data_IF_269672098691
#
_entry.id   IF_269672098691
#
_cell.length_a   1.000
_cell.length_b   1.000
_cell.length_c   1.000
_cell.angle_alpha   90.00
_cell.angle_beta   90.00
_cell.angle_gamma   90.00
#
_symmetry.space_group_name_H-M   'P 1'
#
loop_
_entity.id
_entity.type
_entity.pdbx_description
1 polymer ?
#
# COMPACT_ATOMS: atom_id res chain seq x y z
N UNK A 1 -51.15 66.11 -49.76
CA UNK A 1 -49.73 66.56 -49.36
C UNK A 1 -48.45 66.50 -50.37
N UNK A 2 -47.55 67.26 -50.52
CA UNK A 2 -46.55 66.92 -51.45
C UNK A 2 -46.01 66.05 -51.85
N UNK A 3 -46.10 65.23 -53.01
CA UNK A 3 -45.09 64.26 -53.27
C UNK A 3 -43.85 64.10 -52.98
N UNK A 4 -43.16 65.07 -52.95
CA UNK A 4 -41.66 65.46 -52.64
C UNK A 4 -41.61 64.79 -50.35
N UNK A 5 -42.56 65.55 -49.83
CA UNK A 5 -42.63 64.81 -48.25
C UNK A 5 -43.02 63.58 -48.12
N UNK A 6 -43.57 62.69 -49.19
CA UNK A 6 -43.89 61.22 -48.85
C UNK A 6 -42.44 60.64 -49.76
N UNK A 7 -41.50 61.09 -50.68
CA UNK A 7 -40.10 60.94 -50.85
C UNK A 7 -39.10 61.11 -50.12
N UNK A 8 -39.51 62.19 -49.25
CA UNK A 8 -38.33 62.47 -47.96
C UNK A 8 -38.67 61.34 -47.11
N UNK A 9 -40.29 61.49 -46.68
CA UNK A 9 -40.33 60.41 -45.37
C UNK A 9 -39.99 58.56 -45.92
N UNK A 10 -40.17 58.13 -46.67
CA UNK A 10 -39.65 57.08 -47.23
C UNK A 10 -38.21 57.21 -47.29
N UNK A 11 -37.30 57.86 -47.58
CA UNK A 11 -35.83 58.02 -48.02
C UNK A 11 -35.19 57.83 -46.05
N UNK A 12 -35.83 58.70 -45.57
CA UNK A 12 -35.47 58.79 -43.83
C UNK A 12 -35.76 57.30 -43.41
N UNK A 13 -36.85 56.51 -43.56
CA UNK A 13 -37.26 55.38 -43.49
C UNK A 13 -36.43 54.32 -43.77
N UNK A 14 -36.07 54.33 -44.81
CA UNK A 14 -34.92 53.52 -45.55
C UNK A 14 -33.49 53.42 -44.60
N UNK A 15 -33.17 54.95 -44.71
CA UNK A 15 -31.91 55.00 -44.13
C UNK A 15 -31.95 54.91 -42.82
N UNK A 16 -33.22 54.62 -41.86
CA UNK A 16 -33.21 54.31 -39.77
C UNK A 16 -33.07 52.91 -40.06
N UNK A 17 -33.94 52.09 -41.27
CA UNK A 17 -33.79 50.63 -41.26
C UNK A 17 -32.39 50.22 -41.92
N UNK A 18 -31.65 50.68 -42.52
CA UNK A 18 -30.51 50.42 -42.94
C UNK A 18 -29.04 50.42 -41.68
N UNK A 19 -29.63 51.47 -40.91
CA UNK A 19 -28.94 52.14 -39.22
C UNK A 19 -29.14 50.63 -38.75
N UNK A 20 -30.77 50.12 -38.28
CA UNK A 20 -31.25 49.10 -37.35
C UNK A 20 -30.39 48.23 -38.40
N UNK A 21 -30.42 47.78 -39.01
CA UNK A 21 -29.70 46.59 -39.90
C UNK A 21 -28.36 46.45 -39.43
N UNK A 22 -27.52 47.52 -39.60
CA UNK A 22 -26.31 47.66 -39.72
C UNK A 22 -25.76 47.41 -38.05
N UNK A 23 -26.34 48.12 -37.12
CA UNK A 23 -26.54 47.90 -35.39
C UNK A 23 -26.71 46.61 -35.73
N UNK A 24 -27.85 45.64 -35.60
CA UNK A 24 -27.35 44.33 -35.62
C UNK A 24 -26.65 43.32 -35.78
N UNK A 25 -26.40 43.44 -37.21
CA UNK A 25 -25.03 42.96 -37.97
C UNK A 25 -23.49 42.85 -36.87
N UNK A 26 -23.87 44.42 -36.48
CA UNK A 26 -22.48 45.01 -35.02
C UNK A 26 -22.75 43.94 -33.91
N UNK A 27 -24.08 43.77 -33.53
CA UNK A 27 -24.11 43.01 -32.13
C UNK A 27 -23.96 41.69 -32.46
N UNK A 28 -24.19 40.86 -33.54
CA UNK A 28 -23.96 39.50 -33.68
C UNK A 28 -22.71 39.16 -33.79
N UNK A 29 -22.05 39.99 -34.59
CA UNK A 29 -20.37 40.01 -34.93
C UNK A 29 -19.62 39.86 -33.55
N UNK A 30 -20.29 41.18 -32.03
CA UNK A 30 -19.97 40.94 -31.39
C UNK A 30 -20.37 39.45 -30.22
N UNK A 31 -21.56 38.98 -30.07
CA UNK A 31 -21.80 37.66 -29.76
C UNK A 31 -21.00 36.80 -30.19
N UNK A 32 -20.85 36.76 -31.62
CA UNK A 32 -19.59 35.53 -31.62
C UNK A 32 -18.15 36.02 -31.31
N UNK A 33 -17.53 36.57 -31.30
CA UNK A 33 -16.61 37.48 -30.83
C UNK A 33 -16.56 36.70 -28.89
N UNK A 34 -17.48 36.90 -28.59
CA UNK A 34 -17.81 36.22 -27.31
C UNK A 34 -17.81 34.76 -27.39
N UNK A 35 -18.08 34.38 -28.12
CA UNK A 35 -17.99 32.65 -28.08
C UNK A 35 -16.82 32.12 -28.36
N UNK A 36 -16.20 33.04 -29.41
CA UNK A 36 -14.44 32.55 -29.03
C UNK A 36 -13.97 33.03 -27.98
N UNK A 37 -14.08 33.99 -27.29
CA UNK A 37 -13.39 34.51 -25.98
C UNK A 37 -13.39 33.16 -24.98
N UNK A 38 -14.71 32.37 -25.51
CA UNK A 38 -14.92 31.83 -24.37
C UNK A 38 -14.52 30.72 -24.40
N UNK A 39 -14.34 30.09 -25.99
CA UNK A 39 -13.73 28.83 -25.95
C UNK A 39 -12.27 29.22 -25.40
N UNK A 40 -11.54 30.03 -26.13
CA UNK A 40 -10.13 30.72 -26.31
C UNK A 40 -9.97 30.08 -24.05
N UNK A 41 -10.79 30.86 -23.62
CA UNK A 41 -10.87 30.33 -22.22
C UNK A 41 -10.65 29.49 -21.76
N UNK A 42 -12.04 28.53 -22.17
CA UNK A 42 -12.10 27.19 -21.85
C UNK A 42 -10.48 26.33 -22.18
N UNK A 43 -9.44 26.49 -23.38
CA UNK A 43 -8.87 26.01 -24.33
C UNK A 43 -7.58 26.20 -22.61
N UNK A 44 -7.31 27.41 -22.87
CA UNK A 44 -6.48 28.21 -21.90
C UNK A 44 -6.36 27.01 -20.17
N UNK A 45 -7.58 27.21 -19.72
CA UNK A 45 -7.82 26.24 -18.62
C UNK A 45 -7.37 24.76 -18.84
N UNK A 46 -7.53 24.53 -20.01
CA UNK A 46 -7.60 22.87 -20.25
C UNK A 46 -5.97 22.76 -20.22
N UNK A 47 -5.55 23.70 -20.79
CA UNK A 47 -3.92 23.52 -20.95
C UNK A 47 -2.89 24.00 -19.80
N UNK A 48 -3.82 24.45 -18.64
CA UNK A 48 -3.47 24.58 -17.36
C UNK A 48 -3.29 23.44 -16.79
N UNK A 49 -4.58 23.04 -16.39
CA UNK A 49 -4.51 21.25 -15.57
C UNK A 49 -3.62 20.44 -16.25
N UNK A 50 -3.87 20.52 -17.69
CA UNK A 50 -2.61 19.54 -18.47
C UNK A 50 -0.78 20.13 -18.04
N UNK A 51 -0.74 21.28 -17.99
CA UNK A 51 0.73 21.24 -17.00
C UNK A 51 0.68 21.12 -15.81
N UNK A 52 -0.19 21.23 -15.00
CA UNK A 52 -0.37 20.43 -13.53
C UNK A 52 -0.30 19.13 -13.33
N UNK A 53 -0.96 18.38 -13.98
CA UNK A 53 -0.89 16.83 -14.35
C UNK A 53 0.45 16.06 -14.90
N UNK A 54 1.24 17.11 -15.47
CA UNK A 54 2.69 16.70 -16.28
C UNK A 54 3.75 16.93 -15.03
N UNK A 55 3.29 18.68 -14.54
CA UNK A 55 4.21 18.76 -13.12
C UNK A 55 3.94 17.47 -11.86
N UNK A 56 2.61 17.11 -11.86
CA UNK A 56 2.22 16.51 -10.23
C UNK A 56 3.40 15.20 -10.67
N UNK A 57 3.20 14.43 -12.21
CA UNK A 57 3.66 13.02 -12.50
C UNK A 57 5.39 13.61 -12.48
N UNK A 58 5.86 14.32 -12.75
CA UNK A 58 7.69 14.88 -12.68
C UNK A 58 7.81 14.86 -10.83
N UNK A 59 6.84 15.13 -10.56
CA UNK A 59 7.41 15.61 -8.94
C UNK A 59 7.25 13.54 -8.38
N UNK A 60 6.18 13.12 -8.48
CA UNK A 60 6.05 11.66 -8.03
C UNK A 60 7.24 10.96 -8.66
N UNK A 61 7.91 11.32 -9.61
CA UNK A 61 9.06 10.36 -10.70
C UNK A 61 10.20 11.37 -9.12
N UNK A 62 10.50 12.20 -9.28
CA UNK A 62 11.41 13.17 -7.80
C UNK A 62 11.08 12.24 -6.65
N UNK A 63 9.98 11.95 -6.28
CA UNK A 63 9.96 11.84 -4.97
C UNK A 63 10.39 9.97 -4.99
N UNK A 64 10.00 9.52 -6.13
CA UNK A 64 10.74 7.88 -6.36
C UNK A 64 11.61 7.78 -6.45
N UNK A 65 12.79 8.87 -6.28
CA UNK A 65 14.13 8.81 -6.21
C UNK A 65 14.54 8.06 -4.55
N UNK A 66 13.69 8.75 -3.87
CA UNK A 66 14.38 8.43 -2.50
C UNK A 66 13.61 7.63 -1.92
N UNK A 67 13.71 6.06 -1.80
CA UNK A 67 13.61 5.13 -1.06
C UNK A 67 13.30 4.96 0.64
N UNK A 68 12.34 4.94 0.93
CA UNK A 68 12.33 5.18 2.36
C UNK A 68 12.16 4.30 2.98
N UNK A 69 12.57 3.92 4.30
CA UNK A 69 12.07 2.19 4.93
C UNK A 69 10.79 2.75 5.23
N UNK A 70 9.95 1.68 5.57
CA UNK A 70 8.67 1.17 5.78
C UNK A 70 8.23 1.23 7.00
N UNK A 71 9.01 0.86 7.41
CA UNK A 71 8.70 0.54 8.84
C UNK A 71 10.46 0.67 9.66
N UNK A 72 10.49 0.69 11.33
CA UNK A 72 11.64 0.70 12.04
C UNK A 72 12.11 -0.82 11.59
N UNK A 73 13.71 -0.78 11.76
CA UNK A 73 14.25 -2.05 12.11
C UNK A 73 15.67 -1.82 11.31
N UNK A 74 16.38 -3.13 11.52
CA UNK A 74 17.76 -3.05 10.84
C UNK A 74 18.11 -3.56 9.69
N UNK A 75 18.58 -3.03 8.71
CA UNK A 75 19.10 -3.30 7.15
C UNK A 75 19.96 -4.60 7.16
N UNK A 76 19.49 -5.81 7.10
CA UNK A 76 19.86 -7.20 6.69
C UNK A 76 20.27 -7.45 4.91
N UNK A 77 20.65 -8.05 4.72
CA UNK A 77 21.12 -8.69 3.72
C UNK A 77 20.52 -7.44 2.04
N UNK A 78 21.93 -6.43 2.42
CA UNK A 78 21.97 -5.36 1.15
C UNK A 78 22.59 -5.70 -0.14
N UNK A 79 21.49 -6.25 -0.90
CA UNK A 79 22.06 -6.28 -2.68
C UNK A 79 22.68 -5.20 -3.01
N UNK A 80 22.26 -3.91 -2.54
CA UNK A 80 22.65 -2.50 -3.26
C UNK A 80 24.00 -1.94 -3.30
N UNK A 81 24.32 -1.58 -4.31
CA UNK A 81 25.78 -0.45 -4.34
C UNK A 81 25.69 0.80 -5.31
N UNK A 82 26.49 1.51 -4.83
CA UNK A 82 26.97 3.06 -5.53
C UNK A 82 27.22 2.07 -7.31
N UNK A 83 26.27 3.03 -7.92
CA UNK A 83 26.79 2.76 -9.41
C UNK A 83 26.60 1.66 -9.92
N UNK A 84 24.92 0.63 -8.95
CA UNK A 84 24.35 -0.27 -9.69
C UNK A 84 23.23 0.06 -10.36
N UNK A 85 22.81 -0.14 -11.11
CA UNK A 85 21.30 -0.56 -12.16
C UNK A 85 20.19 -0.87 -11.56
N UNK A 86 19.27 -0.11 -10.92
CA UNK A 86 18.44 -0.89 -10.45
C UNK A 86 16.89 -0.81 -11.48
N UNK A 87 16.39 -1.40 -11.65
CA UNK A 87 14.86 -1.52 -12.05
C UNK A 87 13.57 -2.13 -11.49
N UNK A 88 12.30 -1.42 -10.92
CA UNK A 88 10.95 -1.67 -10.32
C UNK A 88 11.15 -3.26 -10.09
N UNK A 89 10.86 -4.00 -9.46
CA UNK A 89 10.35 -4.89 -8.53
C UNK A 89 12.18 -6.03 -8.12
N UNK A 90 13.05 -5.18 -8.06
CA UNK A 90 14.37 -5.68 -7.73
C UNK A 90 14.39 -5.38 -6.00
N UNK A 91 14.76 -6.30 -5.65
CA UNK A 91 15.12 -6.14 -3.90
C UNK A 91 16.40 -5.47 -4.06
N UNK A 92 16.57 -4.41 -3.22
CA UNK A 92 17.61 -3.85 -2.74
C UNK A 92 17.75 -4.11 -1.50
N UNK A 93 17.13 -4.13 -0.25
CA UNK A 93 17.64 -4.05 1.13
C UNK A 93 16.63 -5.03 1.38
N UNK A 94 17.01 -5.90 2.94
CA UNK A 94 15.93 -5.91 3.78
C UNK A 94 15.79 -5.29 4.42
N UNK A 95 14.34 -4.94 5.53
CA UNK A 95 14.11 -4.41 7.03
C UNK A 95 13.80 -5.38 7.50
N UNK A 96 14.50 -5.49 8.80
CA UNK A 96 14.32 -6.96 9.85
C UNK A 96 13.76 -5.94 11.12
N UNK A 97 12.36 -6.05 11.34
CA UNK A 97 11.92 -5.43 12.99
C UNK A 97 12.45 -6.24 13.45
N UNK A 98 13.32 -5.86 14.52
CA UNK A 98 13.90 -6.45 16.01
C UNK A 98 13.68 -6.20 16.77
N UNK A 99 12.22 -5.24 17.00
CA UNK A 99 11.74 -5.18 18.38
C UNK A 99 10.20 -6.05 18.32
N UNK A 100 9.79 -6.15 17.69
CA UNK A 100 8.16 -7.16 17.49
C UNK A 100 9.17 -8.53 16.51
N UNK A 101 9.61 -9.18 17.66
CA UNK A 101 9.78 -10.33 17.29
C UNK A 101 9.05 -11.23 18.41
N UNK A 102 8.87 -12.73 17.61
CA UNK A 102 7.92 -13.73 17.87
C UNK A 102 8.50 -14.95 18.38
N UNK A 103 8.45 -16.11 18.70
CA UNK A 103 8.40 -16.90 18.45
C UNK A 103 7.49 -18.04 17.84
N UNK A 104 8.05 -18.70 17.06
CA UNK A 104 7.06 -20.29 16.48
C UNK A 104 7.54 -21.45 17.31
N UNK A 105 6.63 -22.09 17.85
CA UNK A 105 7.01 -23.34 18.54
C UNK A 105 6.52 -24.34 18.21
N UNK A 106 6.74 -25.33 17.16
CA UNK A 106 6.36 -26.46 16.80
C UNK A 106 6.23 -27.67 17.69
N UNK A 107 5.02 -27.61 18.25
CA UNK A 107 4.34 -28.45 19.14
C UNK A 107 3.57 -29.62 18.32
N UNK A 108 3.75 -31.26 18.85
CA UNK A 108 2.96 -32.49 18.79
C UNK A 108 1.47 -31.97 19.10
N UNK A 109 0.86 -32.79 17.99
CA UNK A 109 -0.35 -32.79 17.54
C UNK A 109 -1.08 -33.35 19.19
N UNK A 110 -0.64 -34.21 19.68
CA UNK A 110 -0.56 -34.63 21.32
C UNK A 110 -0.34 -33.98 22.67
N UNK A 111 0.44 -33.21 22.50
CA UNK A 111 0.64 -31.94 23.03
C UNK A 111 -0.59 -30.82 23.47
N UNK A 112 -1.20 -30.95 22.03
CA UNK A 112 -1.60 -29.72 22.16
C UNK A 112 -3.36 -29.38 23.01
N UNK A 113 -3.91 -30.56 23.29
CA UNK A 113 -4.67 -30.86 24.58
C UNK A 113 -4.94 -29.99 25.34
N UNK A 114 -3.41 -29.46 25.87
CA UNK A 114 -2.98 -28.56 27.24
C UNK A 114 -2.62 -27.42 26.63
N UNK A 115 -2.59 -26.85 25.87
CA UNK A 115 -2.14 -25.94 25.32
C UNK A 115 -3.26 -24.44 25.11
N UNK A 116 -3.43 -23.64 25.53
CA UNK A 116 -3.90 -22.50 25.00
C UNK A 116 -3.55 -21.00 25.35
N UNK A 117 -4.96 -20.56 24.19
CA UNK A 117 -4.37 -19.23 23.98
C UNK A 117 -4.37 -18.22 25.84
N UNK A 118 -2.84 -17.05 25.50
CA UNK A 118 -2.81 -16.57 27.03
C UNK A 118 -2.63 -17.25 27.98
N UNK A 119 -1.85 -18.36 27.56
CA UNK A 119 -0.92 -19.32 29.05
C UNK A 119 0.20 -18.49 28.92
N UNK A 120 1.10 -18.56 30.06
CA UNK A 120 2.20 -17.96 29.87
C UNK A 120 2.78 -18.93 29.81
N UNK A 121 4.41 -18.82 28.94
CA UNK A 121 5.38 -19.56 28.54
C UNK A 121 6.75 -18.88 28.76
N UNK A 122 7.51 -20.02 29.04
CA UNK A 122 9.28 -19.49 29.25
C UNK A 122 9.59 -19.68 27.84
N UNK A 123 10.87 -18.88 27.07
CA UNK A 123 11.38 -18.99 26.51
C UNK A 123 12.66 -18.88 26.65
N UNK A 124 13.15 -19.82 25.99
CA UNK A 124 15.32 -19.80 26.41
C UNK A 124 15.76 -19.61 24.25
N UNK A 125 16.27 -18.89 24.30
CA UNK A 125 17.23 -18.98 23.31
C UNK A 125 18.45 -19.46 23.12
N UNK A 126 18.48 -20.44 22.58
CA UNK A 126 20.19 -21.36 22.37
C UNK A 126 21.18 -20.52 22.43
N UNK A 127 21.18 -19.31 21.17
CA UNK A 127 22.56 -18.25 21.69
C UNK A 127 22.62 -17.56 23.05
N UNK A 128 21.33 -17.37 24.10
CA UNK A 128 21.89 -16.53 25.08
C UNK A 128 21.07 -17.67 25.96
N UNK A 129 21.28 -18.56 27.15
CA UNK A 129 20.63 -19.62 27.81
C UNK A 129 20.78 -18.95 28.88
N UNK A 130 20.96 -18.03 29.56
CA UNK A 130 20.92 -17.22 31.09
C UNK A 130 20.03 -16.19 30.55
N UNK A 131 19.28 -15.94 29.73
CA UNK A 131 18.43 -15.30 29.28
C UNK A 131 17.25 -15.61 29.42
N UNK A 132 16.24 -16.13 29.72
CA UNK A 132 15.12 -16.66 30.25
C UNK A 132 13.83 -15.45 29.99
N UNK A 133 13.14 -16.00 28.86
CA UNK A 133 12.26 -14.73 28.48
C UNK A 133 10.67 -15.08 28.39
N UNK A 134 9.75 -14.54 29.24
CA UNK A 134 8.63 -14.66 29.41
C UNK A 134 8.01 -14.40 27.91
N UNK A 135 6.61 -14.88 27.71
CA UNK A 135 6.26 -14.42 26.38
C UNK A 135 4.53 -15.78 26.70
N UNK A 136 3.73 -15.07 26.18
CA UNK A 136 2.37 -16.06 26.51
C UNK A 136 1.88 -16.56 24.85
N UNK A 137 0.78 -17.34 25.24
CA UNK A 137 0.72 -18.50 23.88
C UNK A 137 -0.30 -17.47 23.19
N UNK A 138 -0.05 -17.04 22.02
CA UNK A 138 -0.81 -15.71 21.17
C UNK A 138 -1.96 -16.56 20.16
N UNK A 139 -1.25 -17.48 19.24
CA UNK A 139 -2.50 -18.23 18.83
C UNK A 139 -1.56 -19.41 17.74
N UNK A 140 -2.48 -20.38 17.54
CA UNK A 140 -2.43 -21.55 17.01
C UNK A 140 -1.97 -21.27 15.36
N UNK A 141 -1.51 -22.07 15.02
CA UNK A 141 -1.13 -22.21 13.06
C UNK A 141 -2.93 -23.00 12.74
N UNK A 142 -3.65 -22.52 11.57
CA UNK A 142 -4.99 -22.76 11.14
C UNK A 142 -4.77 -24.67 10.64
N UNK A 143 -3.92 -25.22 10.43
CA UNK A 143 -3.38 -26.15 9.88
C UNK A 143 -1.81 -26.64 10.58
N UNK A 144 -1.68 -27.87 10.48
CA UNK A 144 -0.36 -28.66 10.69
C UNK A 144 0.94 -28.55 9.49
N UNK A 145 1.94 -28.18 10.03
CA UNK A 145 3.02 -27.83 8.92
C UNK A 145 3.50 -28.80 7.73
N UNK A 146 2.61 -30.37 7.52
CA UNK A 146 2.74 -31.25 6.27
C UNK A 146 1.30 -30.30 5.57
N UNK A 147 0.45 -29.57 6.18
CA UNK A 147 -0.96 -29.51 5.08
C UNK A 147 -0.53 -28.01 4.52
N UNK A 148 0.75 -27.36 4.81
CA UNK A 148 1.58 -26.30 4.20
C UNK A 148 1.92 -26.63 3.08
N UNK A 149 2.40 -27.54 3.52
CA UNK A 149 3.96 -28.15 2.34
C UNK A 149 3.89 -28.29 1.03
N UNK A 150 4.30 -27.76 0.40
CA UNK A 150 4.60 -27.72 -1.66
C UNK A 150 4.56 -28.84 -1.81
N UNK A 151 5.12 -29.81 -1.18
CA UNK A 151 5.33 -31.34 -1.16
C UNK A 151 4.54 -32.11 -0.34
N UNK A 152 3.31 -32.48 0.00
CA UNK A 152 2.67 -33.20 1.19
C UNK A 152 3.17 -34.55 1.22
N UNK A 153 3.87 -34.97 2.13
CA UNK A 153 4.14 -36.34 1.80
C UNK A 153 2.85 -37.76 1.16
N UNK A 154 3.32 -37.95 0.19
CA UNK A 154 2.62 -38.74 -0.58
C UNK A 154 2.95 -40.39 -0.36
N UNK A 155 1.85 -41.27 0.61
CA UNK A 155 2.35 -42.35 0.95
C UNK A 155 2.04 -43.77 -0.07
N UNK A 156 2.65 -43.00 -0.98
CA UNK A 156 2.10 -44.01 -2.33
C UNK A 156 2.79 -45.61 -2.17
N UNK A 157 2.71 -45.86 -0.69
CA UNK A 157 3.14 -47.97 -0.84
C UNK A 157 2.08 -48.35 0.19
N UNK A 158 0.91 -47.94 0.78
CA UNK A 158 -0.22 -48.37 1.51
C UNK A 158 -0.24 -49.01 2.53
N UNK A 159 0.96 -48.71 3.21
CA UNK A 159 0.73 -48.39 4.85
C UNK A 159 1.29 -47.31 5.59
N UNK A 160 -0.24 -47.60 5.81
CA UNK A 160 -0.96 -46.12 7.08
C UNK A 160 0.05 -46.11 8.05
N UNK A 161 1.10 -45.87 8.27
CA UNK A 161 1.98 -45.26 9.39
C UNK A 161 1.76 -44.04 10.12
N UNK A 162 0.70 -43.59 10.82
CA UNK A 162 0.10 -42.89 11.88
C UNK A 162 1.76 -41.81 12.00
N UNK A 163 1.84 -40.64 11.20
CA UNK A 163 3.16 -39.92 11.69
C UNK A 163 2.32 -39.22 12.42
N UNK A 164 2.88 -38.67 13.56
CA UNK A 164 2.72 -37.49 14.65
C UNK A 164 2.36 -36.05 14.03
N UNK A 165 1.88 -35.24 13.66
CA UNK A 165 1.89 -33.86 13.45
C UNK A 165 2.32 -33.59 13.87
N UNK A 166 3.26 -31.99 13.48
CA UNK A 166 3.21 -30.79 14.11
C UNK A 166 3.03 -29.35 14.03
N UNK A 167 2.25 -29.02 14.30
CA UNK A 167 1.52 -27.74 14.60
C UNK A 167 1.99 -26.42 15.06
N UNK A 168 2.63 -25.62 14.43
CA UNK A 168 3.27 -24.25 14.97
C UNK A 168 1.98 -23.75 15.64
N UNK A 169 2.84 -22.97 16.88
CA UNK A 169 2.10 -22.35 17.62
C UNK A 169 3.03 -20.95 18.00
N UNK A 170 2.20 -19.56 17.97
CA UNK A 170 2.86 -18.42 18.00
C UNK A 170 2.91 -17.77 18.95
N UNK A 171 4.19 -17.57 19.78
CA UNK A 171 4.66 -16.97 21.20
C UNK A 171 4.25 -15.80 21.01
N UNK A 172 4.03 -14.84 21.38
CA UNK A 172 4.69 -13.50 21.64
C UNK A 172 5.24 -13.15 23.06
N UNK A 173 6.52 -12.37 22.90
CA UNK A 173 7.19 -12.30 24.10
C UNK A 173 6.54 -10.74 24.87
N UNK A 174 6.45 -10.88 26.17
CA UNK A 174 5.99 -9.97 26.65
C UNK A 174 7.11 -8.94 27.01
N UNK A 175 8.29 -8.74 27.41
CA UNK A 175 9.59 -8.33 26.87
C UNK A 175 10.87 -8.62 26.26
N UNK A 176 11.68 -7.70 25.76
CA UNK A 176 12.83 -8.03 24.82
C UNK A 176 13.81 -7.64 25.67
N UNK A 177 14.48 -8.51 26.26
CA UNK A 177 15.33 -8.08 27.63
C UNK A 177 17.12 -7.99 26.33
N UNK A 178 16.80 -7.92 25.72
CA UNK A 178 18.51 -7.89 24.50
C UNK A 178 17.79 -7.57 23.28
N UNK A 179 17.15 -6.07 23.36
CA UNK A 179 16.91 -5.48 21.72
C UNK A 179 18.52 -5.61 21.27
N UNK A 180 17.60 -5.99 20.06
CA UNK A 180 18.85 -5.57 18.65
C UNK A 180 19.33 -7.30 18.67
N UNK A 181 19.62 -7.83 19.39
CA UNK A 181 20.47 -9.43 19.57
C UNK A 181 19.21 -10.12 19.54
N UNK A 182 18.11 -10.19 19.58
CA UNK A 182 16.95 -11.53 19.46
C UNK A 182 17.27 -10.86 17.94
N UNK A 183 17.24 -11.84 16.75
CA UNK A 183 16.79 -12.06 15.35
C UNK A 183 16.35 -13.06 14.84
N UNK A 184 15.24 -13.21 13.71
CA UNK A 184 14.64 -14.33 13.24
C UNK A 184 15.73 -15.28 12.77
N UNK A 185 15.62 -16.17 12.64
CA UNK A 185 16.40 -17.47 12.24
C UNK A 185 17.21 -18.48 13.98
N UNK A 186 17.40 -17.90 14.99
CA UNK A 186 17.63 -18.23 15.98
C UNK A 186 16.42 -19.68 16.63
N UNK A 187 17.47 -20.26 17.11
CA UNK A 187 16.62 -21.64 17.90
C UNK A 187 16.45 -20.96 19.93
N UNK A 188 15.14 -22.01 19.83
CA UNK A 188 14.68 -21.30 21.28
C UNK A 188 13.60 -22.92 21.78
N UNK A 189 13.95 -22.86 22.56
CA UNK A 189 13.43 -23.98 23.54
C UNK A 189 12.29 -23.16 24.56
N UNK A 190 10.97 -23.41 24.19
CA UNK A 190 9.65 -23.17 25.01
C UNK A 190 8.86 -24.34 25.65
N UNK A 191 8.86 -23.72 27.05
CA UNK A 191 8.21 -24.44 28.33
C UNK A 191 6.84 -23.62 28.51
N UNK A 192 5.53 -24.58 28.44
CA UNK A 192 4.50 -24.37 28.56
C UNK A 192 4.09 -24.78 30.06
N UNK A 193 3.79 -23.51 30.76
CA UNK A 193 3.20 -23.66 32.22
C UNK A 193 2.19 -24.34 31.85
N UNK A 194 2.27 -25.48 32.66
CA UNK A 194 1.23 -26.44 32.74
C UNK A 194 0.34 -26.25 34.25
N UNK A 195 -0.90 -25.31 33.46
CA UNK A 195 -2.00 -24.45 34.69
C UNK A 195 -2.05 -25.71 35.49
N UNK A 196 -2.24 -25.58 37.24
CA UNK A 196 -2.31 -26.81 38.08
C UNK A 196 -4.25 -26.99 37.69
N UNK A 197 -3.94 -28.47 37.17
CA UNK A 197 -5.41 -28.55 37.20
C UNK A 197 -6.22 -28.57 38.20
N UNK A 198 -7.53 -28.20 38.19
CA UNK A 198 -8.26 -28.10 39.22
C UNK A 198 -8.89 -29.66 38.56
#
# INVERSE_FOLDING_TARGET
MSQALVDETGTAQSRAAASVSAASATVEAQQQRITVFVAEREAAVAAVSQAEAARDLARIDLEHTVVHAPVDGVVGNRQVRLGRFVTPGVSLLDIVPVNDVWVVANFKETQLEHIRPGQPVRVTVDGYPDAALDGVVDSFAPGSGSAFSLLPPDNATGNFVRVVQRVPVKIRLAENPLPGRIVPGLSARVEVAQGAGS
#
